data_IF_432567848903
#
_entry.id   IF_432567848903
#
_cell.length_a   1.000
_cell.length_b   1.000
_cell.length_c   1.000
_cell.angle_alpha   90.00
_cell.angle_beta   90.00
_cell.angle_gamma   90.00
#
_symmetry.space_group_name_H-M   'P 1'
#
loop_
_entity.id
_entity.type
_entity.pdbx_description
1 polymer ?
#
# COMPACT_ATOMS: atom_id res chain seq x y z
N UNK A 1 5.43 7.90 26.62
CA UNK A 1 6.22 7.37 25.72
C UNK A 1 5.56 6.46 24.61
N UNK A 2 5.24 6.67 23.50
CA UNK A 2 4.44 6.79 22.10
C UNK A 2 4.85 4.67 22.49
N UNK A 3 4.20 3.97 22.57
CA UNK A 3 4.27 2.61 22.42
C UNK A 3 4.35 2.26 20.86
N UNK A 4 5.42 1.93 20.05
CA UNK A 4 5.46 1.18 19.19
C UNK A 4 4.44 0.14 18.76
N UNK A 5 3.69 0.25 17.91
CA UNK A 5 2.66 -0.54 17.38
C UNK A 5 2.78 -1.19 16.73
N UNK A 6 4.13 -1.11 15.49
CA UNK A 6 4.83 -1.80 14.15
C UNK A 6 6.04 -1.96 14.41
N UNK A 7 6.34 -3.47 14.07
CA UNK A 7 7.63 -3.52 13.27
C UNK A 7 7.84 -3.98 11.42
N UNK A 8 9.18 -3.80 11.15
CA UNK A 8 9.30 -4.02 9.94
C UNK A 8 10.03 -5.05 9.71
N UNK A 9 10.10 -6.49 9.29
CA UNK A 9 10.49 -7.02 8.95
C UNK A 9 10.20 -7.78 7.46
N UNK A 10 10.48 -8.44 7.07
CA UNK A 10 10.58 -9.80 5.45
C UNK A 10 8.93 -10.25 5.97
N UNK A 11 8.77 -9.72 4.27
CA UNK A 11 6.90 -10.25 4.75
C UNK A 11 6.94 -11.27 3.56
N UNK A 12 5.84 -12.40 3.46
CA UNK A 12 5.36 -13.41 2.64
C UNK A 12 4.66 -12.42 1.40
N UNK A 13 4.54 -11.36 1.15
CA UNK A 13 3.85 -10.40 0.29
C UNK A 13 4.75 -10.00 -0.69
N UNK A 14 5.68 -8.86 -0.28
CA UNK A 14 7.00 -8.74 -1.18
C UNK A 14 7.72 -7.96 0.00
N UNK A 15 8.83 -8.03 -0.52
CA UNK A 15 9.52 -7.24 0.21
C UNK A 15 9.96 -7.05 2.23
N UNK A 16 9.88 -6.00 2.62
CA UNK A 16 9.44 -5.94 4.00
C UNK A 16 8.37 -5.61 3.44
N UNK A 17 7.68 -6.16 5.34
CA UNK A 17 6.11 -6.02 5.57
C UNK A 17 6.06 -4.77 7.15
N UNK A 18 5.31 -4.17 7.45
CA UNK A 18 5.07 -3.95 8.63
C UNK A 18 4.01 -4.83 9.76
N UNK A 19 4.43 -5.27 10.61
CA UNK A 19 3.06 -6.56 11.48
C UNK A 19 3.51 -5.63 12.73
N UNK A 20 1.98 -6.32 13.09
CA UNK A 20 1.82 -5.66 14.60
C UNK A 20 2.42 -6.41 16.02
N UNK A 21 2.84 -5.24 16.59
CA UNK A 21 3.81 -5.68 17.81
C UNK A 21 2.71 -6.11 18.69
N UNK A 22 1.49 -5.66 18.98
CA UNK A 22 0.53 -5.66 19.61
C UNK A 22 -1.07 -6.17 18.90
N UNK A 23 -1.78 -6.11 20.19
CA UNK A 23 -3.47 -5.71 19.40
C UNK A 23 -3.88 -4.21 19.33
N UNK A 24 -3.73 -4.41 18.00
CA UNK A 24 -4.22 -2.96 17.36
C UNK A 24 -5.95 -2.88 17.38
N UNK A 25 -6.35 -1.88 18.17
CA UNK A 25 -7.74 -1.82 17.73
C UNK A 25 -7.96 -0.86 16.76
N UNK A 26 -9.55 -1.06 16.38
CA UNK A 26 -10.24 -0.78 14.98
C UNK A 26 -9.82 1.03 15.30
N UNK A 27 -9.81 1.72 14.40
CA UNK A 27 -9.80 3.27 14.38
C UNK A 27 -8.47 3.94 15.03
N UNK A 28 -7.80 3.10 15.51
CA UNK A 28 -6.39 3.57 16.13
C UNK A 28 -5.12 4.15 14.60
N UNK A 29 -4.83 5.44 14.73
CA UNK A 29 -3.98 5.83 14.37
C UNK A 29 -2.53 4.54 14.47
N UNK A 30 -1.76 4.22 13.28
CA UNK A 30 -0.43 3.23 13.36
C UNK A 30 0.22 3.51 13.07
N UNK A 31 0.69 4.41 12.34
CA UNK A 31 2.27 5.08 11.65
C UNK A 31 1.50 6.57 10.79
N UNK A 32 2.56 7.79 10.36
CA UNK A 32 2.74 8.35 9.65
C UNK A 32 3.12 7.99 8.53
N UNK A 33 2.37 8.37 7.13
CA UNK A 33 3.07 8.31 5.67
C UNK A 33 3.48 9.48 5.85
N UNK A 34 5.45 9.94 6.29
CA UNK A 34 5.55 11.06 5.72
C UNK A 34 6.61 11.20 4.78
N UNK A 35 7.01 12.13 4.00
CA UNK A 35 8.05 12.14 2.88
C UNK A 35 7.80 13.91 2.87
N UNK A 36 8.52 13.75 1.40
CA UNK A 36 8.58 15.09 0.43
C UNK A 36 7.41 15.81 0.17
N UNK A 37 6.84 16.86 0.35
CA UNK A 37 6.09 17.57 -0.50
C UNK A 37 6.07 18.69 -1.93
N UNK A 38 5.84 17.56 -2.63
CA UNK A 38 6.61 18.17 -4.18
C UNK A 38 4.80 18.69 -5.20
N UNK A 39 5.36 19.55 -6.24
CA UNK A 39 4.35 19.93 -6.97
C UNK A 39 3.94 18.70 -8.46
N UNK A 40 2.68 19.13 -8.52
CA UNK A 40 2.70 17.75 -9.83
C UNK A 40 3.69 17.68 -10.77
N UNK A 41 4.33 18.69 -11.43
CA UNK A 41 5.67 18.72 -12.23
C UNK A 41 6.73 17.67 -11.44
N UNK A 42 6.71 18.32 -10.45
CA UNK A 42 8.29 17.28 -9.61
C UNK A 42 7.51 15.82 -9.71
N UNK A 43 6.32 15.49 -9.05
CA UNK A 43 5.85 13.99 -9.01
C UNK A 43 6.13 13.33 -10.04
N UNK A 44 5.50 14.03 -11.35
CA UNK A 44 5.64 13.50 -12.39
C UNK A 44 6.70 12.87 -13.14
N UNK A 45 7.87 13.67 -13.29
CA UNK A 45 9.31 13.11 -13.17
C UNK A 45 9.75 11.95 -12.19
N UNK A 46 9.58 11.91 -11.19
CA UNK A 46 9.70 11.26 -9.83
C UNK A 46 8.69 9.71 -10.44
N UNK A 47 7.92 9.76 -11.16
CA UNK A 47 6.80 8.64 -10.91
C UNK A 47 7.30 8.02 -12.72
N UNK A 48 7.94 8.72 -13.66
CA UNK A 48 8.49 8.21 -14.74
C UNK A 48 9.73 7.84 -14.40
N UNK A 49 10.67 8.20 -13.09
CA UNK A 49 11.83 7.85 -12.81
C UNK A 49 11.70 6.54 -12.03
N UNK A 50 10.65 5.78 -12.13
CA UNK A 50 9.97 4.47 -11.41
C UNK A 50 9.55 5.35 -9.90
N UNK A 51 9.80 6.08 -9.26
CA UNK A 51 9.46 6.39 -7.75
C UNK A 51 8.05 5.93 -7.35
N UNK A 52 7.67 4.36 -6.61
CA UNK A 52 6.13 3.92 -6.21
C UNK A 52 6.09 4.59 -5.16
N UNK A 53 6.42 5.56 -4.16
CA UNK A 53 5.78 5.87 -3.13
C UNK A 53 5.57 7.36 -2.92
N UNK A 54 4.48 7.60 -4.23
CA UNK A 54 4.15 9.06 -4.31
C UNK A 54 2.76 8.83 -4.02
N UNK A 55 1.90 9.71 -3.02
CA UNK A 55 0.19 9.82 -2.77
C UNK A 55 0.04 11.02 -3.13
N UNK A 56 -1.11 11.17 -3.77
CA UNK A 56 -1.65 12.91 -4.14
C UNK A 56 -1.85 13.67 -2.82
N UNK A 57 -1.98 14.33 -2.30
CA UNK A 57 -2.39 15.03 -1.29
C UNK A 57 -3.34 16.00 -1.66
N UNK A 58 -3.39 17.01 -3.19
CA UNK A 58 -4.26 17.63 -4.01
C UNK A 58 -4.05 18.32 -5.07
N UNK A 59 -5.10 19.34 -5.89
CA UNK A 59 -4.75 19.17 -7.05
C UNK A 59 -3.28 19.99 -7.80
N UNK A 60 -2.58 20.45 -6.75
CA UNK A 60 -1.27 20.96 -6.75
C UNK A 60 0.04 20.42 -6.31
N UNK A 61 -0.50 19.63 -5.50
CA UNK A 61 0.91 18.98 -4.66
C UNK A 61 0.77 17.01 -4.44
N UNK A 62 2.00 16.83 -4.26
CA UNK A 62 2.26 15.40 -3.82
C UNK A 62 3.01 15.27 -2.90
N UNK A 63 2.80 13.91 -2.12
CA UNK A 63 3.75 13.59 -1.16
C UNK A 63 4.77 12.40 -1.71
N UNK A 64 5.88 12.73 -1.73
CA UNK A 64 6.68 11.48 -1.90
C UNK A 64 7.55 10.89 -1.28
N UNK A 65 6.67 9.86 -0.40
CA UNK A 65 7.28 8.91 0.74
C UNK A 65 8.76 7.82 0.82
N UNK A 66 9.40 8.30 -0.66
CA UNK A 66 10.93 7.78 -0.47
C UNK A 66 11.64 8.50 0.03
N UNK A 67 11.89 8.38 1.18
CA UNK A 67 12.86 8.89 1.66
C UNK A 67 13.18 8.55 2.87
N UNK A 68 14.57 8.34 3.43
CA UNK A 68 14.91 7.17 4.45
C UNK A 68 13.88 6.90 5.72
N UNK A 69 13.64 8.49 5.70
CA UNK A 69 12.61 8.73 7.39
C UNK A 69 11.28 8.18 7.22
N UNK A 70 10.86 7.63 6.56
CA UNK A 70 9.43 6.95 5.88
C UNK A 70 9.49 5.17 6.42
N UNK A 71 9.34 4.81 7.30
CA UNK A 71 9.34 3.38 7.29
C UNK A 71 8.01 2.60 6.75
N UNK A 72 7.00 3.93 6.77
CA UNK A 72 5.80 3.53 6.51
C UNK A 72 5.43 2.75 5.14
N UNK A 73 6.34 3.55 3.75
CA UNK A 73 6.82 3.16 2.58
C UNK A 73 6.88 1.23 3.04
N UNK A 74 7.13 0.61 3.77
CA UNK A 74 7.23 -0.80 3.30
C UNK A 74 5.91 -1.34 3.82
N UNK A 75 4.85 -0.89 4.68
CA UNK A 75 3.59 -1.45 4.16
C UNK A 75 3.24 -1.64 3.03
N UNK A 76 2.66 -3.23 2.72
CA UNK A 76 2.30 -3.46 1.74
C UNK A 76 0.74 -3.84 1.36
N UNK A 77 0.45 -3.80 -0.15
CA UNK A 77 -0.81 -3.65 -0.44
C UNK A 77 -1.72 -5.15 -0.30
N UNK A 78 -3.37 -5.28 0.51
CA UNK A 78 -4.12 -6.39 0.26
C UNK A 78 -5.12 -5.56 -0.55
N UNK A 79 -5.69 -6.39 -1.02
CA UNK A 79 -7.30 -6.70 -1.44
C UNK A 79 -8.15 -6.87 -0.72
N UNK A 80 -7.36 -7.34 0.61
CA UNK A 80 -8.74 -7.48 2.11
C UNK A 80 -7.78 -6.92 2.64
N UNK A 81 -7.53 -5.94 3.21
CA UNK A 81 -6.67 -4.88 3.49
C UNK A 81 -6.98 -4.72 5.53
N UNK A 82 -6.26 -4.74 6.04
CA UNK A 82 -6.89 -4.38 7.93
C UNK A 82 -6.37 -2.85 7.68
N UNK A 83 -5.90 -2.25 7.26
CA UNK A 83 -5.63 -0.55 7.44
C UNK A 83 -5.66 0.29 5.96
N UNK A 84 -6.10 1.53 6.48
CA UNK A 84 -6.32 2.14 5.57
C UNK A 84 -5.89 4.02 5.46
N UNK A 85 -5.74 4.27 4.43
CA UNK A 85 -4.05 5.61 4.32
C UNK A 85 -5.70 6.63 4.46
N UNK A 86 -5.77 7.31 5.61
CA UNK A 86 -6.63 8.61 5.70
C UNK A 86 -5.71 9.90 5.60
N UNK A 87 -6.49 10.72 5.35
CA UNK A 87 -5.81 12.40 5.24
C UNK A 87 -6.33 13.26 6.01
N UNK A 88 -5.49 13.91 7.08
CA UNK A 88 -5.86 15.29 8.00
C UNK A 88 -5.01 16.11 7.88
N UNK A 89 -5.51 17.17 6.36
CA UNK A 89 -5.05 18.44 6.24
C UNK A 89 -3.58 17.76 5.35
N UNK A 90 -2.42 18.04 5.05
CA UNK A 90 -1.36 17.40 4.76
C UNK A 90 -0.81 16.11 5.40
N UNK A 91 -1.11 15.78 6.33
CA UNK A 91 -0.89 14.35 6.71
C UNK A 91 -1.80 13.43 6.54
N UNK A 92 -0.99 11.94 6.46
CA UNK A 92 -1.80 10.78 6.12
C UNK A 92 -0.77 9.86 6.92
N UNK A 93 -2.17 9.50 7.18
CA UNK A 93 -2.05 8.28 8.43
C UNK A 93 -2.39 6.72 7.87
N UNK A 94 -1.67 5.80 8.30
CA UNK A 94 -2.28 4.58 7.73
C UNK A 94 -3.29 4.18 9.75
N UNK A 95 -4.70 3.94 9.19
CA UNK A 95 -5.42 3.53 10.19
C UNK A 95 -6.23 2.52 10.33
N UNK A 96 -6.10 1.94 11.36
CA UNK A 96 -6.85 0.57 11.23
C UNK A 96 -8.26 0.47 11.36
N UNK A 97 -8.76 -0.21 10.15
CA UNK A 97 -10.17 -0.30 9.63
C UNK A 97 -10.87 -1.19 10.67
N UNK A 98 -10.30 -1.97 10.87
CA UNK A 98 -10.42 -3.49 12.41
C UNK A 98 -9.66 -3.73 13.00
N UNK A 99 -9.84 -4.52 14.20
CA UNK A 99 -9.16 -5.14 15.00
C UNK A 99 -7.79 -6.26 14.40
N UNK A 100 -6.46 -5.55 14.67
CA UNK A 100 -5.16 -6.14 13.81
C UNK A 100 -4.90 -7.15 15.02
N UNK A 101 -4.64 -7.91 15.22
CA UNK A 101 -3.61 -9.00 16.11
C UNK A 101 -1.97 -9.09 16.00
N UNK A 102 -1.55 -9.06 17.41
CA UNK A 102 -0.71 -9.26 17.32
C UNK A 102 0.59 -10.49 16.51
N UNK A 103 0.81 -9.94 15.61
CA UNK A 103 2.02 -10.73 14.57
C UNK A 103 1.51 -10.43 13.22
N UNK A 104 0.41 -10.16 13.33
CA UNK A 104 -0.55 -9.94 11.79
C UNK A 104 0.27 -8.64 11.06
N UNK A 105 0.21 -9.28 9.68
CA UNK A 105 0.95 -7.96 8.87
C UNK A 105 -0.07 -6.79 8.66
N UNK A 106 0.03 -5.81 8.98
CA UNK A 106 -0.44 -4.25 8.59
C UNK A 106 -0.79 -4.39 6.75
N UNK A 107 -1.43 -4.05 6.35
CA UNK A 107 -1.77 -3.40 4.83
C UNK A 107 -3.11 -2.86 4.75
N UNK A 108 -2.70 -1.80 3.35
CA UNK A 108 -3.66 -1.25 2.87
C UNK A 108 -3.87 -1.67 1.28
N UNK A 109 -4.91 -0.81 0.51
CA UNK A 109 -5.05 -0.71 -0.30
C UNK A 109 -4.62 0.13 -1.15
N UNK A 110 -3.34 0.04 -2.18
CA UNK A 110 -2.72 1.15 -2.69
C UNK A 110 -3.84 2.35 -3.69
N UNK A 111 -5.00 1.19 -3.83
CA UNK A 111 -6.34 2.07 -4.44
C UNK A 111 -5.81 2.42 -6.11
N UNK A 112 -5.21 1.86 -7.09
CA UNK A 112 -4.86 2.22 -8.13
C UNK A 112 -5.79 2.50 -9.34
N UNK A 113 -5.79 3.21 -10.41
CA UNK A 113 -6.52 3.60 -10.91
C UNK A 113 -6.55 2.44 -12.05
N UNK A 114 -7.73 2.13 -13.14
CA UNK A 114 -7.66 1.77 -14.48
C UNK A 114 -6.62 1.64 -15.64
N UNK A 115 -5.75 2.58 -15.20
CA UNK A 115 -4.96 3.11 -16.68
C UNK A 115 -3.62 2.72 -16.74
N UNK A 116 -3.23 2.25 -15.95
CA UNK A 116 -1.75 0.88 -15.84
C UNK A 116 -2.10 -0.18 -15.43
N UNK A 117 -3.14 -0.33 -14.52
CA UNK A 117 -3.55 -1.71 -13.71
C UNK A 117 -2.53 -2.87 -13.75
N UNK A 118 -2.49 -3.06 -15.22
CA UNK A 118 -1.51 -4.43 -15.74
C UNK A 118 -0.52 -4.42 -14.83
N UNK A 119 0.60 -3.32 -15.06
CA UNK A 119 1.70 -3.16 -14.26
C UNK A 119 1.85 -3.07 -13.16
N UNK A 120 0.23 -3.83 -12.18
CA UNK A 120 0.75 -3.58 -10.62
C UNK A 120 -0.26 -5.10 -9.98
N UNK A 121 0.84 -5.73 -10.42
CA UNK A 121 0.05 -7.37 -10.36
C UNK A 121 0.24 -7.51 -9.07
N UNK A 122 -1.33 -7.93 -7.97
CA UNK A 122 -1.19 -8.25 -6.51
C UNK A 122 -0.67 -9.58 -6.44
N UNK A 123 -0.10 -9.89 -5.07
CA UNK A 123 0.50 -10.99 -4.24
C UNK A 123 0.07 -11.14 -3.29
N UNK A 124 -1.10 -10.30 -2.72
CA UNK A 124 -1.73 -10.69 -1.49
C UNK A 124 -2.38 -11.87 -0.82
N UNK A 125 -2.33 -13.27 -1.58
CA UNK A 125 -2.81 -14.13 -1.46
C UNK A 125 -4.19 -14.49 -0.51
N UNK A 126 -4.66 -13.54 -0.83
CA UNK A 126 -5.83 -13.24 0.11
C UNK A 126 -7.01 -13.94 -0.82
N UNK A 127 -8.59 -14.46 -0.51
CA UNK A 127 -9.15 -15.49 -0.94
C UNK A 127 -10.12 -14.20 -2.14
N UNK A 128 -10.33 -12.88 -1.44
CA UNK A 128 -11.18 -11.59 -2.35
C UNK A 128 -9.83 -11.27 -3.25
N UNK A 129 -8.49 -11.69 -3.45
CA UNK A 129 -7.52 -11.12 -4.52
C UNK A 129 -7.78 -10.89 -5.70
N UNK A 130 -8.01 -9.86 -6.24
CA UNK A 130 -8.25 -9.89 -7.82
C UNK A 130 -7.46 -9.98 -9.17
N UNK A 131 -6.36 -9.96 -8.25
CA UNK A 131 -4.67 -10.24 -9.14
C UNK A 131 -4.34 -8.73 -9.46
N UNK A 132 -4.80 -7.49 -9.13
CA UNK A 132 -4.29 -6.24 -9.25
C UNK A 132 -4.07 -5.10 -7.99
N UNK A 133 -3.11 -4.54 -7.77
CA UNK A 133 -3.50 -3.34 -6.60
C UNK A 133 -4.28 -2.01 -6.80
N UNK A 134 -5.91 -2.78 -7.71
CA UNK A 134 -6.54 -1.62 -7.47
C UNK A 134 -7.84 -1.18 -6.48
N UNK A 135 -8.41 0.31 -6.52
CA UNK A 135 -8.83 0.41 -5.87
C UNK A 135 -10.38 -0.55 -5.36
N UNK A 136 -11.28 -0.68 -4.67
CA UNK A 136 -12.04 -1.88 -4.36
C UNK A 136 -13.38 -1.50 -4.95
N UNK A 137 -13.61 -0.03 -5.39
CA UNK A 137 -14.54 0.57 -6.48
C UNK A 137 -14.27 -0.30 -7.36
N UNK A 138 -13.61 -1.31 -7.93
CA UNK A 138 -13.11 -1.53 -9.43
C UNK A 138 -13.23 -3.47 -9.38
N UNK A 139 -13.18 -3.84 -8.32
CA UNK A 139 -13.37 -5.31 -8.07
C UNK A 139 -14.08 -5.85 -8.38
N UNK A 140 -15.45 -5.51 -9.12
CA UNK A 140 -16.50 -5.99 -9.79
C UNK A 140 -16.09 -6.43 -10.95
N UNK A 141 -15.16 -5.41 -11.88
CA UNK A 141 -14.77 -5.43 -12.80
C UNK A 141 -13.59 -7.25 -13.36
N UNK A 142 -13.45 -7.20 -12.38
CA UNK A 142 -12.53 -8.61 -12.00
C UNK A 142 -12.81 -9.52 -11.98
N UNK A 143 -13.11 -10.75 -12.81
CA UNK A 143 -13.66 -11.82 -12.74
C UNK A 143 -12.62 -13.17 -11.61
N UNK A 144 -12.80 -13.45 -11.07
CA UNK A 144 -12.37 -14.35 -9.56
C UNK A 144 -11.83 -15.87 -10.41
N UNK A 145 -11.99 -16.14 -11.38
CA UNK A 145 -11.24 -16.76 -12.27
C UNK A 145 -10.05 -16.72 -12.82
N UNK A 146 -9.75 -15.40 -12.98
CA UNK A 146 -9.09 -14.80 -13.76
C UNK A 146 -7.41 -14.62 -12.39
N UNK A 147 -7.78 -14.37 -11.40
CA UNK A 147 -6.96 -14.45 -10.10
C UNK A 147 -6.59 -15.96 -9.95
N UNK A 148 -7.02 -16.48 -9.74
CA UNK A 148 -6.63 -18.21 -9.78
C UNK A 148 -5.76 -18.86 -10.57
N UNK A 149 -5.53 -18.10 -12.16
CA UNK A 149 -5.35 -18.52 -13.24
C UNK A 149 -3.55 -17.86 -13.09
N UNK A 150 -3.77 -16.83 -12.66
CA UNK A 150 -2.35 -16.20 -12.03
C UNK A 150 -1.26 -16.21 -11.20
N UNK A 151 -2.00 -17.13 -10.32
CA UNK A 151 -1.16 -17.71 -9.33
C UNK A 151 -0.42 -19.28 -9.80
N UNK A 152 -0.98 -19.64 -10.91
CA UNK A 152 -0.45 -20.46 -11.53
C UNK A 152 1.15 -20.13 -12.21
N UNK A 153 0.71 -19.22 -13.00
CA UNK A 153 1.73 -18.74 -13.78
C UNK A 153 2.74 -17.63 -12.50
N UNK A 154 4.00 -18.86 -12.21
CA UNK A 154 5.09 -18.24 -11.46
C UNK A 154 6.19 -16.99 -11.61
N UNK A 155 5.69 -16.00 -11.69
CA UNK A 155 6.38 -14.69 -12.85
C UNK A 155 7.74 -14.63 -11.77
N UNK A 156 8.77 -14.51 -12.27
CA UNK A 156 10.60 -14.06 -12.02
C UNK A 156 10.62 -12.92 -10.90
N UNK A 157 11.00 -13.43 -9.75
CA UNK A 157 11.28 -12.60 -8.45
C UNK A 157 11.89 -11.28 -8.62
N UNK A 158 11.54 -10.41 -9.78
CA UNK A 158 12.19 -9.69 -9.53
C UNK A 158 11.45 -8.29 -10.84
N UNK A 159 10.31 -7.65 -10.18
CA UNK A 159 9.86 -6.19 -10.56
C UNK A 159 9.51 -5.61 -9.23
N UNK A 160 10.58 -4.18 -9.02
CA UNK A 160 9.73 -3.54 -8.04
C UNK A 160 8.33 -2.88 -8.25
N UNK A 161 7.59 -3.22 -6.96
CA UNK A 161 6.20 -2.41 -6.99
C UNK A 161 6.22 -0.81 -6.98
N UNK A 162 5.68 -0.44 -7.79
CA UNK A 162 5.43 1.00 -8.34
C UNK A 162 3.99 1.40 -7.71
N UNK A 163 4.00 2.52 -6.64
CA UNK A 163 2.83 3.15 -6.56
C UNK A 163 2.22 4.54 -6.89
N UNK A 164 1.25 4.61 -7.85
CA UNK A 164 1.06 5.93 -8.30
C UNK A 164 -0.50 6.06 -7.47
N UNK A 165 -0.11 6.48 -6.39
CA UNK A 165 -1.58 7.25 -6.04
C UNK A 165 -2.60 8.28 -7.09
#
# INVERSE_FOLDING_TARGET
>A
MSKELIEFKASAIHGMGGFALRKIEKGTPIIEYVGEKISKAESLVRCEADNPYIFTIDDEFDLDGDVSWNPAKFINHSCTPNAEAEFFGDQIWIMAIRDIQLGEEITFNYSYDLTDYKEHPCRCGTEKCVGYMVAEVFFPKFDRGDAEARREKKLPDSAPLRLRG
#
